data_IF_830476936200
#
_entry.id   IF_830476936200
#
_cell.length_a   1.000
_cell.length_b   1.000
_cell.length_c   1.000
_cell.angle_alpha   90.00
_cell.angle_beta   90.00
_cell.angle_gamma   90.00
#
_symmetry.space_group_name_H-M   'P 1'
#
loop_
_entity.id
_entity.type
_entity.pdbx_description
1 polymer ?
#
# COMPACT_ATOMS: atom_id res chain seq x y z
N UNK A 1 4.29 -2.29 -18.75
CA UNK A 1 5.26 -1.55 -18.48
C UNK A 1 5.67 -1.50 -19.81
N UNK A 2 5.80 0.12 -20.19
CA UNK A 2 6.46 0.28 -21.94
C UNK A 2 7.79 0.25 -21.75
N UNK A 3 8.34 -1.11 -22.49
CA UNK A 3 9.31 -0.95 -23.25
C UNK A 3 10.37 0.31 -23.76
N UNK A 4 11.66 0.41 -23.03
CA UNK A 4 11.63 1.55 -23.58
C UNK A 4 13.17 1.01 -24.02
N UNK A 5 14.02 1.64 -25.34
CA UNK A 5 15.72 1.17 -25.58
C UNK A 5 16.77 2.16 -25.73
N UNK A 6 17.26 1.73 -24.58
CA UNK A 6 18.24 2.62 -23.82
C UNK A 6 19.19 2.96 -24.60
N UNK A 7 19.47 3.20 -26.02
CA UNK A 7 19.88 3.91 -27.20
C UNK A 7 18.83 5.10 -27.68
N UNK A 8 17.60 4.91 -27.43
CA UNK A 8 16.77 5.91 -27.43
C UNK A 8 16.54 7.10 -26.43
N UNK A 9 17.49 6.91 -25.06
CA UNK A 9 17.02 7.90 -23.94
C UNK A 9 18.52 8.06 -23.41
N UNK A 10 19.34 7.46 -23.54
CA UNK A 10 20.68 7.71 -22.87
C UNK A 10 21.67 8.20 -24.00
N UNK A 11 22.67 8.86 -23.57
CA UNK A 11 23.57 9.69 -24.40
C UNK A 11 24.68 7.89 -24.61
N UNK A 12 25.32 8.22 -25.86
CA UNK A 12 26.32 6.93 -26.15
C UNK A 12 27.65 6.65 -25.25
N UNK A 13 28.07 7.29 -24.83
CA UNK A 13 29.08 7.19 -23.84
C UNK A 13 28.49 6.44 -22.63
N UNK A 14 27.26 6.82 -21.89
CA UNK A 14 26.56 5.95 -20.99
C UNK A 14 26.17 4.11 -21.17
N UNK A 15 26.15 4.62 -22.60
CA UNK A 15 25.64 2.86 -23.13
C UNK A 15 26.98 2.16 -22.86
N UNK A 16 27.83 2.82 -23.66
CA UNK A 16 29.42 2.36 -23.48
C UNK A 16 29.76 1.79 -22.20
N UNK A 17 30.04 2.81 -21.09
CA UNK A 17 29.99 2.65 -19.69
C UNK A 17 29.35 1.15 -19.45
N UNK A 18 28.02 1.20 -19.73
CA UNK A 18 27.14 0.49 -19.03
C UNK A 18 27.60 -1.05 -20.39
N UNK A 19 28.15 -0.60 -20.96
CA UNK A 19 28.44 -2.30 -21.43
C UNK A 19 29.44 -2.82 -21.15
N UNK A 20 30.63 -2.25 -20.07
CA UNK A 20 31.76 -2.79 -19.63
C UNK A 20 31.22 -4.01 -18.48
N UNK A 21 29.88 -3.45 -17.83
CA UNK A 21 29.49 -4.80 -17.18
C UNK A 21 28.36 -5.37 -17.63
N UNK A 22 27.70 -5.07 -18.36
CA UNK A 22 25.97 -5.97 -19.19
C UNK A 22 26.25 -5.84 -20.45
N UNK A 23 26.59 -6.44 -21.28
CA UNK A 23 25.94 -6.88 -22.88
C UNK A 23 24.91 -7.60 -23.21
N UNK A 24 23.69 -6.78 -23.76
CA UNK A 24 22.19 -7.63 -24.15
C UNK A 24 21.56 -8.06 -23.17
N UNK A 25 21.81 -7.00 -21.93
CA UNK A 25 20.79 -7.51 -21.18
C UNK A 25 19.98 -6.34 -20.78
N UNK A 26 18.53 -7.21 -20.39
CA UNK A 26 17.68 -6.08 -19.68
C UNK A 26 17.86 -5.41 -17.98
N UNK A 27 18.04 -4.61 -18.24
CA UNK A 27 18.66 -3.67 -16.56
C UNK A 27 17.70 -2.98 -16.05
N UNK A 28 17.06 -3.79 -14.84
CA UNK A 28 16.10 -2.19 -14.05
C UNK A 28 16.92 -1.01 -13.31
N UNK A 29 16.72 -0.26 -14.05
CA UNK A 29 16.78 1.38 -12.84
C UNK A 29 16.19 1.27 -12.00
N UNK A 30 15.98 1.62 -11.22
CA UNK A 30 15.41 2.08 -9.84
C UNK A 30 14.99 3.46 -9.52
N UNK A 31 14.19 3.52 -8.95
CA UNK A 31 13.54 5.04 -8.76
C UNK A 31 14.86 5.77 -8.07
N UNK A 32 15.01 7.01 -8.24
CA UNK A 32 15.62 8.08 -7.80
C UNK A 32 15.19 8.27 -6.06
N UNK A 33 16.07 8.34 -5.58
CA UNK A 33 15.54 7.94 -4.04
C UNK A 33 15.00 9.13 -3.04
N UNK A 34 14.75 10.51 -4.16
CA UNK A 34 14.03 11.31 -3.95
C UNK A 34 12.75 11.23 -4.48
N UNK A 35 12.58 10.17 -5.23
CA UNK A 35 11.24 10.42 -5.89
C UNK A 35 11.10 9.04 -5.21
N UNK A 36 11.85 7.84 -4.32
CA UNK A 36 11.06 6.91 -3.97
C UNK A 36 9.74 7.37 -2.75
N UNK A 37 8.75 8.03 -2.94
CA UNK A 37 7.66 7.65 -2.54
C UNK A 37 7.59 6.10 -2.00
N UNK A 38 7.68 6.47 -0.51
CA UNK A 38 7.66 5.09 0.15
C UNK A 38 6.29 4.54 -0.36
N UNK A 39 6.45 3.19 -0.54
CA UNK A 39 5.08 1.82 -0.87
C UNK A 39 4.33 2.60 -0.43
N UNK A 40 3.14 3.14 -1.96
CA UNK A 40 1.82 3.43 -1.43
C UNK A 40 1.23 4.56 -1.32
N UNK A 41 2.34 5.34 -1.53
CA UNK A 41 2.21 6.86 -1.85
C UNK A 41 1.72 7.83 -2.91
N UNK A 42 1.65 7.03 -4.43
CA UNK A 42 0.82 7.25 -5.35
C UNK A 42 -0.58 7.20 -5.31
N UNK A 43 -0.93 5.78 -4.76
CA UNK A 43 -2.28 5.96 -4.93
C UNK A 43 -3.03 5.44 -3.23
N UNK A 44 -4.33 6.39 -3.53
CA UNK A 44 -5.00 6.97 -2.37
C UNK A 44 -5.48 5.33 -2.29
N UNK A 45 -5.01 4.66 -2.25
CA UNK A 45 -5.65 3.17 -2.00
C UNK A 45 -5.05 2.94 -0.58
N UNK A 46 -4.58 3.50 -0.14
CA UNK A 46 -4.16 3.24 1.63
C UNK A 46 -4.68 3.98 2.49
N UNK A 47 -5.23 5.17 2.49
CA UNK A 47 -6.09 5.92 2.70
C UNK A 47 -7.99 5.22 2.56
N UNK A 48 -8.03 5.00 1.52
CA UNK A 48 -8.99 4.39 0.70
C UNK A 48 -9.12 3.00 1.75
N UNK A 49 -8.25 2.22 1.60
CA UNK A 49 -8.62 0.87 2.33
C UNK A 49 -8.78 1.36 4.06
N UNK A 50 -8.19 2.24 4.47
CA UNK A 50 -8.37 2.49 5.92
C UNK A 50 -9.65 3.20 6.09
N UNK A 51 -10.28 3.55 5.38
CA UNK A 51 -11.94 4.49 5.38
C UNK A 51 -12.43 3.00 5.20
N UNK A 52 -12.50 2.20 4.43
CA UNK A 52 -13.39 1.08 4.25
C UNK A 52 -13.47 0.13 5.23
N UNK A 53 -11.89 0.37 5.94
CA UNK A 53 -11.90 -0.95 6.85
C UNK A 53 -12.26 -0.22 8.25
N UNK A 54 -12.57 0.99 8.37
CA UNK A 54 -13.19 1.79 9.61
C UNK A 54 -14.79 1.68 9.33
N UNK A 55 -15.26 2.08 8.33
CA UNK A 55 -16.49 1.89 8.13
C UNK A 55 -17.18 0.34 7.85
N UNK A 56 -16.13 -0.79 7.52
CA UNK A 56 -16.76 -1.98 7.82
C UNK A 56 -16.59 -2.47 9.70
N UNK A 57 -15.97 -1.91 10.50
CA UNK A 57 -15.68 -1.91 11.73
C UNK A 57 -16.90 -1.35 12.06
N UNK A 58 -17.60 -0.25 11.55
CA UNK A 58 -18.33 0.62 12.62
C UNK A 58 -19.72 -0.22 12.17
N UNK A 59 -20.45 -0.79 10.92
CA UNK A 59 -21.04 -1.39 10.54
C UNK A 59 -21.51 -3.00 11.60
N UNK A 60 -19.94 -3.70 11.72
CA UNK A 60 -20.17 -4.64 12.29
C UNK A 60 -20.26 -4.07 13.69
N UNK A 61 -19.90 -3.17 14.35
CA UNK A 61 -20.59 -2.76 16.01
C UNK A 61 -22.15 -2.03 15.90
N UNK A 62 -22.90 -1.74 14.88
CA UNK A 62 -23.87 -1.16 14.56
C UNK A 62 -24.76 -3.03 14.47
N UNK A 63 -24.34 -4.02 14.64
CA UNK A 63 -24.57 -5.53 14.67
C UNK A 63 -24.72 -6.38 12.72
N UNK A 64 -24.40 -5.67 12.20
CA UNK A 64 -24.57 -6.30 10.99
C UNK A 64 -22.47 -7.74 11.26
N UNK A 65 -23.50 -8.71 10.25
CA UNK A 65 -22.36 -10.49 10.41
C UNK A 65 -21.60 -9.84 9.89
N UNK A 66 -20.56 -11.22 9.92
CA UNK A 66 -19.28 -11.13 9.11
C UNK A 66 -19.45 -11.90 7.78
N UNK A 67 -20.82 -12.51 7.61
CA UNK A 67 -21.34 -13.07 6.28
C UNK A 67 -21.88 -11.83 5.67
N UNK A 68 -22.88 -10.79 6.35
CA UNK A 68 -23.52 -9.65 5.26
C UNK A 68 -22.51 -8.71 4.73
N UNK A 69 -21.25 -8.45 5.83
CA UNK A 69 -20.03 -7.40 5.27
C UNK A 69 -19.43 -8.21 4.31
N UNK A 70 -19.23 -9.67 4.52
CA UNK A 70 -18.01 -10.28 3.18
C UNK A 70 -18.82 -10.21 1.98
N UNK A 71 -20.21 -10.27 1.91
CA UNK A 71 -20.84 -10.12 0.45
C UNK A 71 -21.16 -8.71 0.25
N UNK A 72 -21.49 -7.51 0.89
CA UNK A 72 -21.38 -6.28 0.70
C UNK A 72 -19.92 -5.60 -0.03
N UNK A 73 -18.98 -5.73 0.80
CA UNK A 73 -17.44 -5.80 0.81
C UNK A 73 -16.68 -6.46 -0.52
N UNK A 74 -17.71 -7.58 -1.15
CA UNK A 74 -16.73 -8.47 -1.68
C UNK A 74 -15.83 -8.74 -1.64
N UNK A 75 -15.53 -9.12 0.14
CA UNK A 75 -14.51 -9.63 0.52
C UNK A 75 -14.83 -11.09 1.26
N UNK A 76 -13.94 -12.14 1.44
CA UNK A 76 -13.83 -13.30 2.03
C UNK A 76 -14.07 -13.16 3.63
N UNK A 77 -15.05 -13.85 4.18
CA UNK A 77 -15.30 -13.60 5.54
C UNK A 77 -14.24 -14.09 6.66
N UNK A 78 -12.87 -14.62 6.43
CA UNK A 78 -11.80 -14.61 7.06
C UNK A 78 -10.62 -12.92 6.77
N UNK A 79 -11.09 -12.57 5.81
CA UNK A 79 -10.68 -10.83 5.81
C UNK A 79 -11.26 -9.64 6.04
N UNK A 80 -13.13 -9.88 6.57
CA UNK A 80 -13.54 -9.28 7.50
C UNK A 80 -12.91 -9.29 9.06
N UNK A 81 -13.13 -10.77 9.13
CA UNK A 81 -12.47 -11.27 10.71
C UNK A 81 -11.13 -10.32 10.77
N UNK A 82 -10.37 -10.12 9.99
CA UNK A 82 -9.00 -9.88 10.05
C UNK A 82 -8.98 -8.06 10.26
N UNK A 83 -10.01 -7.43 9.80
CA UNK A 83 -10.46 -6.29 9.39
C UNK A 83 -11.04 -5.18 10.45
N UNK A 84 -12.05 -6.86 11.38
CA UNK A 84 -12.32 -6.25 12.52
C UNK A 84 -11.47 -6.43 13.77
N UNK A 85 -10.74 -7.34 13.52
CA UNK A 85 -9.75 -7.58 14.66
C UNK A 85 -8.91 -6.35 14.90
N UNK A 86 -7.95 -5.78 13.47
CA UNK A 86 -7.07 -4.67 13.65
C UNK A 86 -7.95 -3.41 13.68
N UNK A 87 -8.71 -2.92 13.08
CA UNK A 87 -9.66 -1.87 14.29
C UNK A 87 -9.48 -1.66 15.58
N UNK A 88 -10.10 -2.34 16.10
CA UNK A 88 -10.31 -3.07 17.15
C UNK A 88 -9.47 -3.08 18.18
N UNK A 89 -8.01 -3.23 17.76
CA UNK A 89 -6.36 -3.42 17.97
C UNK A 89 -6.20 -1.84 17.91
N UNK A 90 -6.47 -0.74 17.14
CA UNK A 90 -6.10 0.21 16.96
C UNK A 90 -6.77 0.87 17.75
N UNK A 91 -8.04 0.94 17.64
CA UNK A 91 -9.11 1.91 18.81
C UNK A 91 -8.85 2.00 20.05
N UNK A 92 -8.06 0.29 21.08
CA UNK A 92 -7.51 0.29 21.96
C UNK A 92 -6.28 1.02 21.90
N UNK A 93 -5.43 1.06 21.15
CA UNK A 93 -3.53 1.86 21.37
C UNK A 93 -4.50 3.29 21.24
N UNK A 94 -5.34 3.70 20.41
CA UNK A 94 -5.50 5.09 20.29
C UNK A 94 -6.17 5.43 21.82
N UNK A 95 -7.43 4.91 22.86
CA UNK A 95 -7.43 4.99 23.71
C UNK A 95 -6.39 4.90 24.99
N UNK A 96 -5.44 4.11 24.97
CA UNK A 96 -4.48 4.12 26.13
C UNK A 96 -3.53 5.36 25.74
N UNK A 97 -3.38 5.93 24.52
CA UNK A 97 -2.42 7.15 24.10
C UNK A 97 -3.43 8.11 24.62
N UNK A 98 -4.55 8.64 25.21
CA UNK A 98 -5.23 9.93 24.97
C UNK A 98 -5.06 10.14 26.61
N UNK A 99 -4.62 8.78 27.03
CA UNK A 99 -4.55 9.16 28.62
C UNK A 99 -3.51 9.61 29.16
N UNK A 100 -2.34 9.88 28.30
CA UNK A 100 -1.17 10.13 28.80
C UNK A 100 -1.17 12.17 28.35
N UNK A 101 -1.85 12.66 28.04
CA UNK A 101 -1.63 14.05 27.66
C UNK A 101 -2.77 14.78 28.68
N UNK A 102 -3.57 14.24 29.70
CA UNK A 102 -3.84 14.62 31.02
C UNK A 102 -2.60 14.94 32.28
N UNK A 103 -1.63 14.62 32.30
CA UNK A 103 -0.99 14.77 33.11
C UNK A 103 0.28 15.75 32.86
#
# INVERSE_FOLDING_TARGET
>A
MDYIRAAEILPQELIEQLQEYVDGAAVYIPKKEEEKKAWGAKTNTKTELARRNERIYTEHLAGTSIKELAREYFLAEKSIQRIVRQERSKRDVTAMEGWKDEY
#
